data_IF_686802848045
#
_entry.id   IF_686802848045
#
_cell.length_a   1.000
_cell.length_b   1.000
_cell.length_c   1.000
_cell.angle_alpha   90.00
_cell.angle_beta   90.00
_cell.angle_gamma   90.00
#
_symmetry.space_group_name_H-M   'P 1'
#
loop_
_entity.id
_entity.type
_entity.pdbx_description
1 polymer ?
#
# COMPACT_ATOMS: atom_id res chain seq x y z
N UNK A 1 -15.66 -1.22 24.79
CA UNK A 1 -14.92 -0.44 25.35
C UNK A 1 -13.44 -0.96 24.21
N UNK A 2 -12.90 -0.23 23.80
CA UNK A 2 -11.85 0.19 22.67
C UNK A 2 -10.25 -0.65 22.89
N UNK A 3 -9.94 -1.65 22.50
CA UNK A 3 -8.79 -2.12 22.73
C UNK A 3 -7.75 -1.79 22.30
N UNK A 4 -6.81 -0.56 23.04
CA UNK A 4 -5.15 0.25 22.34
C UNK A 4 -4.52 -0.36 23.05
N UNK A 5 -4.28 -1.21 23.53
CA UNK A 5 -3.26 -2.07 23.90
C UNK A 5 -2.83 -3.01 22.83
N UNK A 6 -3.68 -3.65 22.36
CA UNK A 6 -3.82 -4.88 21.09
C UNK A 6 -2.29 -4.05 19.44
N UNK A 7 -2.71 -2.96 19.27
CA UNK A 7 -1.87 -2.25 18.96
C UNK A 7 -0.42 -1.67 19.20
N UNK A 8 -0.03 -1.36 20.38
CA UNK A 8 0.97 -1.21 21.18
C UNK A 8 2.18 -2.53 20.90
N UNK A 9 1.50 -3.34 21.14
CA UNK A 9 2.08 -5.03 21.25
C UNK A 9 2.73 -5.47 20.06
N UNK A 10 1.72 -5.16 18.93
CA UNK A 10 2.00 -5.93 17.38
C UNK A 10 3.05 -4.77 16.96
N UNK A 11 2.99 -3.27 17.14
CA UNK A 11 4.74 -2.82 16.74
C UNK A 11 5.60 -2.77 17.78
N UNK A 12 5.86 -3.43 18.81
CA UNK A 12 6.51 -3.68 19.70
C UNK A 12 7.31 -4.99 19.08
N UNK A 13 6.77 -6.02 18.46
CA UNK A 13 6.86 -7.20 18.10
C UNK A 13 7.56 -6.96 16.39
N UNK A 14 6.92 -6.17 16.05
CA UNK A 14 7.47 -5.80 15.00
C UNK A 14 8.76 -5.13 14.48
N UNK A 15 9.51 -4.38 15.72
CA UNK A 15 10.33 -3.60 15.95
C UNK A 15 11.39 -4.81 16.55
N UNK A 16 10.75 -5.35 17.37
CA UNK A 16 12.16 -6.35 18.21
C UNK A 16 12.04 -7.54 17.03
N UNK A 17 11.46 -7.75 15.84
CA UNK A 17 11.81 -8.76 14.68
C UNK A 17 12.47 -8.23 13.63
N UNK A 18 12.18 -6.72 13.99
CA UNK A 18 13.17 -5.90 12.49
C UNK A 18 14.60 -6.24 13.25
N UNK A 19 14.59 -5.46 14.32
CA UNK A 19 16.22 -6.02 14.86
C UNK A 19 16.92 -6.85 14.66
N UNK A 20 16.10 -8.18 15.34
CA UNK A 20 16.66 -9.53 15.67
C UNK A 20 16.77 -9.81 14.57
N UNK A 21 16.26 -9.34 12.89
CA UNK A 21 16.84 -9.69 11.39
C UNK A 21 17.75 -9.07 11.20
N UNK A 22 18.49 -7.93 11.40
CA UNK A 22 19.85 -6.77 11.24
C UNK A 22 19.82 -6.64 9.77
N UNK A 23 18.13 -6.53 8.80
CA UNK A 23 18.72 -6.65 7.35
C UNK A 23 19.16 -5.05 7.05
N UNK A 24 20.67 -5.08 6.60
CA UNK A 24 20.78 -4.24 6.09
C UNK A 24 20.72 -4.34 4.82
N UNK A 25 19.64 -3.38 4.41
CA UNK A 25 19.41 -3.41 3.03
C UNK A 25 19.27 -1.89 2.87
N UNK A 26 20.63 -1.34 1.30
CA UNK A 26 20.02 -0.14 1.51
C UNK A 26 19.25 0.22 0.11
N UNK A 27 18.59 1.17 -0.05
CA UNK A 27 17.21 1.53 -0.73
C UNK A 27 17.69 1.26 -2.02
N UNK A 28 19.39 0.98 -2.47
CA UNK A 28 20.16 1.05 -3.44
C UNK A 28 19.83 -0.43 -4.07
N UNK A 29 19.86 -0.93 -3.33
CA UNK A 29 19.92 -2.59 -3.25
C UNK A 29 18.36 -3.15 -3.40
N UNK A 30 17.04 -2.33 -3.67
CA UNK A 30 15.77 -2.66 -3.48
C UNK A 30 15.82 -2.62 -5.07
N UNK A 31 14.95 -3.97 -5.57
CA UNK A 31 14.61 -4.43 -7.25
C UNK A 31 13.25 -2.92 -7.48
N UNK A 32 13.18 -2.17 -8.32
CA UNK A 32 12.34 -1.19 -9.21
C UNK A 32 10.94 -1.89 -8.49
N UNK A 33 10.44 -3.02 -8.76
CA UNK A 33 9.09 -3.71 -8.44
C UNK A 33 8.83 -3.23 -6.65
N UNK A 34 9.33 -3.04 -6.02
CA UNK A 34 9.05 -2.71 -4.90
C UNK A 34 9.40 -1.16 -4.89
N UNK A 35 9.51 -0.22 -5.25
CA UNK A 35 9.37 1.20 -5.04
C UNK A 35 8.10 1.36 -6.36
N UNK A 36 7.68 0.77 -7.00
CA UNK A 36 6.18 0.48 -7.65
C UNK A 36 5.46 0.67 -6.75
N UNK A 37 5.72 0.11 -5.31
CA UNK A 37 4.74 -0.32 -4.48
C UNK A 37 4.40 1.09 -3.58
N UNK A 38 5.02 2.29 -3.67
CA UNK A 38 5.24 3.19 -2.77
C UNK A 38 5.15 4.39 -3.87
N UNK A 39 3.62 4.89 -3.25
CA UNK A 39 2.71 6.00 -4.32
C UNK A 39 3.30 7.14 -3.27
N UNK A 40 3.53 8.27 -3.83
CA UNK A 40 3.88 9.64 -3.67
C UNK A 40 2.83 10.52 -4.06
N UNK A 41 2.16 11.47 -2.98
CA UNK A 41 1.53 12.29 -2.32
C UNK A 41 2.25 13.69 -2.71
N UNK A 42 2.65 14.35 -3.43
CA UNK A 42 3.68 15.60 -3.26
C UNK A 42 2.91 16.81 -2.27
N UNK A 43 1.91 17.01 -2.47
CA UNK A 43 1.01 18.23 -1.76
C UNK A 43 1.14 17.63 -0.04
N UNK A 44 0.94 16.60 0.00
CA UNK A 44 0.73 16.40 1.78
C UNK A 44 1.77 15.82 2.15
N UNK A 45 3.14 15.59 1.46
CA UNK A 45 4.18 14.90 1.67
C UNK A 45 4.36 13.70 2.15
N UNK A 46 3.57 13.30 1.55
CA UNK A 46 3.23 11.57 2.18
C UNK A 46 3.71 10.30 0.86
N UNK A 47 4.29 9.23 1.69
CA UNK A 47 4.56 8.33 0.87
C UNK A 47 4.04 6.59 1.61
N UNK A 48 3.00 6.68 0.62
CA UNK A 48 2.35 5.49 0.85
C UNK A 48 2.65 3.58 0.24
N UNK A 49 3.01 3.25 1.29
CA UNK A 49 3.26 1.53 0.73
C UNK A 49 2.18 0.88 0.70
N UNK A 50 1.53 0.75 -0.57
CA UNK A 50 0.46 -0.12 -0.70
C UNK A 50 0.63 -1.69 -0.72
N UNK A 51 0.33 -2.39 0.22
CA UNK A 51 0.07 -3.77 0.47
C UNK A 51 -0.77 -4.88 -0.35
N UNK A 52 -1.38 -5.29 -0.94
CA UNK A 52 -2.59 -6.09 -1.48
C UNK A 52 -3.40 -6.52 -0.19
N UNK A 53 -4.44 -6.43 -0.53
CA UNK A 53 -5.52 -7.04 0.67
C UNK A 53 -5.63 -6.34 1.99
N UNK A 54 -5.29 -5.21 1.95
CA UNK A 54 -5.20 -3.74 3.52
C UNK A 54 -6.04 -2.82 3.24
N UNK A 55 -7.30 -3.12 2.48
CA UNK A 55 -8.23 -2.28 2.11
C UNK A 55 -6.95 -0.77 0.99
N UNK A 56 -6.71 -1.21 -0.05
CA UNK A 56 -5.40 -0.54 -0.32
C UNK A 56 -6.27 0.37 -2.08
N UNK A 57 -7.87 -0.21 -1.90
CA UNK A 57 -8.47 0.62 -2.72
C UNK A 57 -8.99 1.73 -2.48
N UNK A 58 -9.52 1.47 -1.22
CA UNK A 58 -10.33 2.98 -0.28
C UNK A 58 -9.06 3.65 -0.22
N UNK A 59 -7.94 3.42 0.13
CA UNK A 59 -6.79 4.46 0.92
C UNK A 59 -6.34 5.00 -0.33
N UNK A 60 -6.29 4.64 -1.86
CA UNK A 60 -6.10 4.96 -2.91
C UNK A 60 -6.90 6.40 -3.35
N UNK A 61 -8.58 5.94 -3.36
CA UNK A 61 -9.70 6.80 -3.24
C UNK A 61 -9.51 8.01 -2.70
N UNK A 62 -9.35 7.78 -1.07
CA UNK A 62 -9.17 8.72 -0.49
C UNK A 62 -7.83 9.28 -0.93
N UNK A 63 -6.60 9.43 -1.31
CA UNK A 63 -5.46 9.98 -1.51
C UNK A 63 -5.85 10.90 -2.59
N UNK A 64 -7.06 10.47 -3.90
CA UNK A 64 -7.62 10.81 -5.19
C UNK A 64 -8.56 12.15 -4.53
N UNK A 65 -9.35 12.12 -3.47
CA UNK A 65 -9.65 13.45 -3.21
C UNK A 65 -9.34 13.91 -2.64
N UNK A 66 -8.00 13.70 -1.73
CA UNK A 66 -6.85 14.90 -0.93
C UNK A 66 -6.16 15.75 -1.78
N UNK A 67 -5.73 15.01 -3.31
CA UNK A 67 -4.91 15.06 -4.06
C UNK A 67 -5.67 16.19 -5.32
N UNK A 68 -7.19 16.75 -4.66
CA UNK A 68 -7.86 16.96 -5.45
C UNK A 68 -8.03 16.73 -7.07
N UNK A 69 -7.30 15.56 -7.04
CA UNK A 69 -8.03 14.36 -8.38
C UNK A 69 -9.38 13.94 -8.71
N UNK A 70 -10.32 14.53 -7.66
CA UNK A 70 -12.04 13.99 -7.56
C UNK A 70 -12.50 14.99 -7.00
N UNK A 71 -13.45 15.28 -7.23
CA UNK A 71 -14.26 16.23 -6.85
C UNK A 71 -15.42 16.21 -6.08
N UNK A 72 -15.67 15.21 -5.92
CA UNK A 72 -16.85 14.90 -4.55
C UNK A 72 -15.58 14.10 -3.48
N UNK A 73 -16.28 14.16 -2.14
CA UNK A 73 -16.00 13.85 -0.79
C UNK A 73 -16.23 12.70 -0.71
N UNK A 74 -17.04 11.59 -1.31
CA UNK A 74 -17.76 10.40 -1.16
C UNK A 74 -16.67 9.47 -1.71
N UNK A 75 -16.20 8.94 -1.26
CA UNK A 75 -14.84 7.77 -1.39
C UNK A 75 -15.46 6.65 -1.83
N UNK A 76 -16.69 6.26 -1.99
CA UNK A 76 -17.33 5.19 -2.86
C UNK A 76 -17.75 5.49 -4.28
N UNK A 77 -17.81 7.22 -4.70
CA UNK A 77 -18.02 7.55 -5.64
C UNK A 77 -16.71 7.12 -6.55
N UNK A 78 -15.79 7.52 -6.17
CA UNK A 78 -14.36 7.17 -7.08
C UNK A 78 -14.71 5.26 -7.43
N UNK A 79 -14.79 5.18 -8.39
CA UNK A 79 -14.55 4.16 -9.65
C UNK A 79 -13.48 3.11 -8.82
N UNK A 80 -13.60 1.68 -8.70
CA UNK A 80 -12.31 1.24 -7.79
C UNK A 80 -11.21 0.71 -9.08
N UNK A 81 -11.66 1.00 -10.38
CA UNK A 81 -11.00 0.37 -11.73
C UNK A 81 -9.91 1.62 -12.01
N UNK A 82 -10.87 3.12 -11.81
CA UNK A 82 -9.96 4.17 -11.66
C UNK A 82 -9.33 4.83 -10.49
N UNK A 83 -9.60 3.93 -9.37
CA UNK A 83 -8.38 4.32 -8.16
C UNK A 83 -7.21 3.24 -9.12
N UNK A 84 -7.14 2.33 -9.59
CA UNK A 84 -6.06 1.35 -9.79
C UNK A 84 -5.35 1.60 -11.08
N UNK A 85 -5.89 2.47 -11.74
CA UNK A 85 -5.38 2.98 -13.52
C UNK A 85 -3.92 3.16 -13.07
N UNK A 86 -3.22 2.29 -14.03
CA UNK A 86 -1.79 2.98 -14.43
C UNK A 86 -1.56 4.46 -14.90
N UNK A 87 -0.72 5.26 -14.00
CA UNK A 87 -0.06 6.53 -14.13
C UNK A 87 -1.44 7.46 -12.94
N UNK A 88 -2.17 6.89 -12.45
CA UNK A 88 -3.07 7.61 -11.68
C UNK A 88 -2.18 8.41 -10.41
N UNK A 89 -1.50 7.79 -9.58
CA UNK A 89 -0.54 7.82 -8.73
C UNK A 89 0.87 8.04 -8.94
N UNK A 90 1.72 8.83 -8.98
CA UNK A 90 3.36 9.05 -9.08
C UNK A 90 3.90 8.02 -8.06
N UNK A 91 5.11 7.34 -8.16
CA UNK A 91 5.71 5.94 -7.37
C UNK A 91 6.90 6.58 -7.55
N UNK A 92 7.87 6.18 -6.48
CA UNK A 92 9.21 6.08 -6.06
C UNK A 92 9.67 5.40 -7.40
N UNK A 93 9.22 4.49 -8.13
CA UNK A 93 10.09 3.81 -9.30
C UNK A 93 10.69 4.89 -10.32
N UNK A 94 9.50 6.13 -10.29
CA UNK A 94 9.63 7.39 -11.03
C UNK A 94 10.45 8.28 -11.08
N UNK A 95 11.24 8.23 -9.84
CA UNK A 95 11.56 9.85 -8.90
C UNK A 95 13.13 9.06 -9.20
N UNK A 96 14.19 10.39 -9.16
CA UNK A 96 15.79 10.24 -9.32
C UNK A 96 16.00 9.77 -8.03
N UNK A 97 17.05 9.21 -8.08
CA UNK A 97 17.93 8.93 -6.87
C UNK A 97 17.72 9.98 -5.52
N UNK A 98 17.95 11.20 -5.80
CA UNK A 98 18.50 12.88 -5.67
C UNK A 98 17.05 12.74 -4.65
N UNK A 99 16.22 13.22 -5.74
CA UNK A 99 14.63 13.89 -5.01
C UNK A 99 14.44 12.42 -4.20
N UNK A 100 14.52 11.38 -4.42
CA UNK A 100 13.84 9.77 -3.31
C UNK A 100 14.34 10.01 -1.78
N UNK A 101 16.25 10.34 -2.00
CA UNK A 101 16.38 10.48 -0.86
C UNK A 101 16.16 11.92 -0.04
N UNK A 102 15.60 13.09 -1.02
CA UNK A 102 15.04 13.98 0.00
C UNK A 102 13.87 13.52 0.25
N UNK A 103 12.69 12.95 -0.20
CA UNK A 103 11.57 12.10 0.11
C UNK A 103 11.55 11.26 1.22
N UNK A 104 12.62 10.66 1.09
CA UNK A 104 12.34 9.64 2.32
C UNK A 104 12.98 10.27 3.82
N UNK A 105 13.75 11.83 3.26
CA UNK A 105 14.21 12.32 4.80
C UNK A 105 12.63 13.40 4.96
N UNK A 106 12.35 14.01 4.37
CA UNK A 106 11.16 14.66 4.24
C UNK A 106 10.04 14.37 4.54
N UNK A 107 9.09 13.01 3.82
CA UNK A 107 7.72 12.92 3.68
C UNK A 107 7.48 11.72 4.92
N UNK A 108 6.26 11.73 4.78
CA UNK A 108 5.70 11.34 6.02
C UNK A 108 5.71 9.49 5.27
N UNK A 109 5.75 8.50 6.16
CA UNK A 109 5.92 6.49 5.45
C UNK A 109 5.14 6.49 6.38
N UNK A 110 3.75 5.56 5.21
CA UNK A 110 2.68 5.11 5.34
C UNK A 110 2.63 4.13 4.86
N UNK A 111 2.48 2.74 5.70
CA UNK A 111 1.99 1.82 5.70
C UNK A 111 0.31 1.04 6.28
N UNK A 112 -0.35 0.24 5.59
CA UNK A 112 -1.55 -0.09 6.61
C UNK A 112 -1.29 -1.53 6.42
N UNK A 113 -1.57 -2.07 7.59
CA UNK A 113 -1.14 -3.15 7.57
C UNK A 113 -2.73 -4.13 7.91
N UNK A 114 -2.77 -5.57 8.19
CA UNK A 114 -3.66 -6.44 8.60
C UNK A 114 -3.36 -7.66 9.57
N UNK A 115 -4.08 -8.00 9.82
CA UNK A 115 -3.70 -10.06 10.29
C UNK A 115 -3.43 -10.48 9.09
N UNK A 116 -2.52 -11.58 9.15
CA UNK A 116 -1.55 -11.83 8.14
C UNK A 116 -2.64 -13.26 7.38
N UNK A 117 -3.61 -13.94 8.34
CA UNK A 117 -4.49 -15.05 7.84
C UNK A 117 -5.77 -14.50 7.74
N UNK A 118 -6.28 -13.11 8.12
CA UNK A 118 -6.95 -12.24 7.41
C UNK A 118 -6.92 -12.19 6.29
N UNK A 119 -5.66 -11.41 5.74
CA UNK A 119 -5.05 -11.00 4.75
C UNK A 119 -5.23 -11.88 3.85
N UNK A 120 -4.50 -13.38 4.35
CA UNK A 120 -4.40 -14.72 3.11
C UNK A 120 -5.81 -14.85 2.82
N UNK A 121 -7.05 -15.03 3.51
CA UNK A 121 -8.03 -15.89 3.55
C UNK A 121 -8.66 -14.20 2.56
N UNK A 122 -8.88 -13.14 2.87
CA UNK A 122 -9.18 -12.22 1.58
C UNK A 122 -8.57 -12.38 0.10
N UNK A 123 -7.77 -12.71 0.29
CA UNK A 123 -6.86 -12.95 -1.04
C UNK A 123 -7.73 -14.09 -1.77
N UNK A 124 -7.28 -15.62 -0.49
CA UNK A 124 -7.94 -16.63 -1.15
C UNK A 124 -9.62 -16.72 -2.10
N UNK A 125 -10.13 -15.70 -1.06
CA UNK A 125 -11.66 -15.52 -1.36
C UNK A 125 -11.66 -14.79 -2.84
N UNK A 126 -10.93 -13.70 -2.78
CA UNK A 126 -10.73 -13.18 -4.05
C UNK A 126 -10.40 -13.27 -5.30
N UNK A 127 -9.29 -14.33 -5.02
CA UNK A 127 -8.68 -14.72 -7.03
C UNK A 127 -8.76 -16.45 -6.96
N UNK A 128 -9.30 -17.09 -5.54
CA UNK A 128 -9.58 -18.34 -6.17
C UNK A 128 -11.08 -18.93 -6.20
N UNK A 129 -11.58 -18.09 -5.16
CA UNK A 129 -13.19 -18.49 -4.86
C UNK A 129 -14.13 -17.78 -5.53
N UNK A 130 -14.20 -16.68 -5.81
CA UNK A 130 -15.06 -15.97 -6.36
C UNK A 130 -14.87 -15.46 -8.30
N UNK A 131 -15.69 -15.29 -8.62
CA UNK A 131 -16.17 -15.47 -10.11
C UNK A 131 -15.84 -14.30 -10.72
N UNK A 132 -14.86 -13.36 -9.90
CA UNK A 132 -14.48 -11.52 -11.01
C UNK A 132 -13.53 -12.06 -11.88
N UNK A 133 -14.10 -11.57 -12.97
CA UNK A 133 -12.79 -11.33 -14.27
C UNK A 133 -11.31 -11.90 -13.65
N UNK A 134 -10.83 -11.02 -13.05
CA UNK A 134 -9.67 -10.61 -12.28
C UNK A 134 -8.87 -12.28 -11.48
N UNK A 135 -10.29 -13.45 -11.24
CA UNK A 135 -9.77 -14.18 -10.21
C UNK A 135 -9.63 -15.64 -11.67
N UNK A 136 -10.28 -15.50 -12.80
CA UNK A 136 -10.14 -16.47 -13.86
C UNK A 136 -8.78 -16.88 -13.85
N UNK A 137 -7.68 -15.94 -14.41
CA UNK A 137 -6.37 -16.33 -14.22
C UNK A 137 -5.59 -16.90 -13.48
N UNK A 138 -6.00 -17.17 -12.30
CA UNK A 138 -5.60 -17.92 -11.05
C UNK A 138 -6.58 -18.97 -10.98
N UNK A 139 -7.36 -19.52 -11.36
CA UNK A 139 -7.99 -20.47 -11.46
C UNK A 139 -7.49 -21.48 -12.29
N UNK A 140 -7.34 -21.43 -13.51
CA UNK A 140 -7.03 -21.88 -14.63
C UNK A 140 -5.95 -22.94 -14.41
N UNK A 141 -5.05 -22.96 -13.54
CA UNK A 141 -3.97 -23.24 -12.89
C UNK A 141 -4.00 -24.58 -12.32
N UNK A 142 -5.48 -24.78 -11.83
CA UNK A 142 -5.53 -25.52 -10.47
C UNK A 142 -5.86 -27.26 -11.47
#
# INVERSE_FOLDING_TARGET
>A
MRDSGGNLVLFELVQETCSRLSLKWNLEDLPRSLLEHILVDDEHKLLYCYVPKVACTNWKRILMILEGKWNDTDVLSVPASLAHSPGMFRNLSTVSKEERDVMLENYHKMIIVRNPFERLLSAYRNKLEGDLPSAKYFQVCI
#
